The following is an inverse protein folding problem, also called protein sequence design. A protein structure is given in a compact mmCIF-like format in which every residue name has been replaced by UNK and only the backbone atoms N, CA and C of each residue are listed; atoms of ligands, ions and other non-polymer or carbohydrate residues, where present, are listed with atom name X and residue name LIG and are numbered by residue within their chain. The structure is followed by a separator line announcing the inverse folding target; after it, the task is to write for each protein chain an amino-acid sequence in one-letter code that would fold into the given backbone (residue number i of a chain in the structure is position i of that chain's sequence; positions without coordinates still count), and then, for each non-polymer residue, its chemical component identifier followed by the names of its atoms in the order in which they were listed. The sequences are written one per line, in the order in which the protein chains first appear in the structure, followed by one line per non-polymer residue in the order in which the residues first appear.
data_IF_737069477919
#
_entry.id   IF_737069477919
#
_cell.length_a   1.000
_cell.length_b   1.000
_cell.length_c   1.000
_cell.angle_alpha   90.00
_cell.angle_beta   90.00
_cell.angle_gamma   90.00
#
_symmetry.space_group_name_H-M   'P 1'
#
loop_
_entity.id
_entity.type
_entity.pdbx_description
1 polymer ?
#
# COMPACT_ATOMS: atom_id res chain seq x y z
N UNK A 1 52.26 20.91 0.53
CA UNK A 1 50.76 21.41 0.65
C UNK A 1 49.30 20.47 1.03
N UNK A 2 49.27 20.05 1.91
CA UNK A 2 48.19 19.22 2.90
C UNK A 2 47.16 19.54 1.85
N UNK A 3 47.12 18.35 1.18
CA UNK A 3 45.31 18.57 0.69
C UNK A 3 44.09 18.11 1.83
N UNK A 4 43.64 19.22 1.65
CA UNK A 4 42.31 18.83 2.94
C UNK A 4 41.28 17.89 2.28
N UNK A 5 41.32 16.59 2.51
CA UNK A 5 40.54 15.71 2.05
C UNK A 5 38.83 16.26 2.64
N UNK A 6 38.19 16.35 1.56
CA UNK A 6 36.63 16.66 2.00
C UNK A 6 36.41 16.42 2.93
N UNK A 7 35.81 16.52 4.03
CA UNK A 7 34.92 16.03 4.92
C UNK A 7 33.86 14.91 3.90
N UNK A 8 34.19 13.80 4.36
CA UNK A 8 32.43 13.04 3.87
C UNK A 8 31.61 13.22 4.68
N UNK A 9 30.13 13.72 3.74
CA UNK A 9 29.24 14.27 4.21
C UNK A 9 28.21 12.57 4.96
N UNK A 10 28.40 12.64 6.31
CA UNK A 10 27.76 11.09 6.89
C UNK A 10 26.28 11.85 7.31
N UNK A 11 25.39 11.27 6.72
CA UNK A 11 23.99 11.28 7.22
C UNK A 11 23.50 10.42 8.26
N UNK A 12 22.77 10.42 9.24
CA UNK A 12 21.88 9.41 10.20
C UNK A 12 20.04 9.37 10.14
N UNK A 13 19.39 8.06 9.53
CA UNK A 13 18.49 7.98 9.81
C UNK A 13 17.39 6.96 10.83
N UNK A 14 16.13 6.94 10.95
CA UNK A 14 16.00 5.66 11.61
C UNK A 14 14.60 5.28 10.82
N UNK A 15 14.45 3.89 10.61
CA UNK A 15 13.89 3.28 9.65
C UNK A 15 12.51 3.50 10.65
N UNK A 16 11.53 2.00 10.35
CA UNK A 16 10.06 2.56 10.69
C UNK A 16 9.94 1.40 12.07
N UNK A 17 11.11 0.68 12.24
CA UNK A 17 11.74 -0.22 13.67
C UNK A 17 11.70 1.11 14.61
N UNK A 18 12.85 1.95 14.77
CA UNK A 18 13.48 2.86 15.28
C UNK A 18 14.86 2.82 14.99
N UNK A 19 15.63 1.60 14.27
CA UNK A 19 16.54 1.64 14.48
C UNK A 19 17.78 2.47 13.61
N UNK A 20 18.82 3.08 13.65
CA UNK A 20 19.66 3.97 13.34
C UNK A 20 20.51 3.05 12.36
N UNK A 21 20.17 3.62 10.90
CA UNK A 21 21.09 3.60 9.86
C UNK A 21 21.95 4.66 9.22
N UNK A 22 23.19 4.59 8.90
CA UNK A 22 24.38 5.98 9.25
C UNK A 22 25.05 5.53 7.39
N UNK A 23 24.75 6.43 6.83
CA UNK A 23 24.95 6.59 5.21
C UNK A 23 26.10 7.60 5.08
N UNK A 24 27.35 7.37 4.46
CA UNK A 24 28.44 8.24 4.10
C UNK A 24 28.23 8.97 2.74
N UNK A 25 27.49 8.30 2.02
CA UNK A 25 26.57 9.28 0.55
C UNK A 25 25.47 7.82 0.21
N UNK A 26 24.82 8.83 -0.74
CA UNK A 26 23.28 8.66 -1.20
C UNK A 26 23.82 6.94 -1.73
N UNK A 27 22.52 5.93 -1.70
CA UNK A 27 22.33 4.86 -1.90
C UNK A 27 22.42 5.00 -3.21
N UNK A 28 23.32 3.86 -3.97
CA UNK A 28 23.94 4.06 -5.50
C UNK A 28 22.94 2.39 -6.13
N UNK A 29 23.24 1.24 -5.16
CA UNK A 29 22.41 0.19 -5.15
C UNK A 29 21.98 -0.60 -4.37
N UNK A 30 20.21 0.09 -4.87
CA UNK A 30 19.55 0.14 -3.88
C UNK A 30 18.63 -1.06 -4.47
N UNK A 31 18.15 -2.39 -3.18
CA UNK A 31 16.71 -3.75 -3.48
C UNK A 31 15.73 -3.06 -2.95
N UNK A 32 15.11 -3.28 -3.70
CA UNK A 32 13.39 -3.20 -2.59
C UNK A 32 12.70 -4.74 -2.63
N UNK A 33 11.94 -4.80 -1.82
CA UNK A 33 11.29 -6.41 -0.85
C UNK A 33 10.54 -6.14 -0.86
N UNK A 34 9.58 -4.77 -1.40
CA UNK A 34 8.23 -4.32 -1.33
C UNK A 34 7.52 -4.20 -2.44
N UNK A 35 6.53 -3.82 -3.02
CA UNK A 35 5.94 -3.44 -3.81
C UNK A 35 5.42 -1.85 -3.49
N UNK A 36 5.04 -1.50 -2.29
CA UNK A 36 4.95 -0.13 -1.82
C UNK A 36 6.26 0.45 -1.47
N UNK A 37 7.42 -0.02 -1.42
CA UNK A 37 8.73 0.57 -1.33
C UNK A 37 8.97 0.77 -3.11
N UNK A 38 9.04 -0.43 -3.51
CA UNK A 38 9.21 -0.10 -5.25
C UNK A 38 8.65 1.30 -5.63
N UNK A 39 7.60 1.03 -5.48
CA UNK A 39 6.64 2.96 -5.82
C UNK A 39 6.66 4.24 -5.36
N UNK A 40 7.32 3.92 -3.97
CA UNK A 40 7.89 5.31 -3.56
C UNK A 40 9.24 5.45 -3.99
N UNK A 41 9.92 4.71 -3.95
CA UNK A 41 11.56 4.71 -4.28
C UNK A 41 11.74 5.11 -5.85
N UNK A 42 10.42 4.67 -7.01
CA UNK A 42 10.52 4.65 -8.26
C UNK A 42 9.97 6.05 -8.62
N UNK A 43 9.77 7.29 -7.69
CA UNK A 43 9.53 8.65 -7.70
C UNK A 43 10.61 9.60 -6.31
N UNK A 44 11.39 8.51 -5.93
CA UNK A 44 12.50 9.43 -5.07
C UNK A 44 13.78 9.26 -5.94
N UNK A 45 14.20 8.53 -7.06
CA UNK A 45 15.50 8.05 -7.68
C UNK A 45 15.78 7.62 -8.94
N UNK A 46 16.76 8.25 -9.59
CA UNK A 46 16.87 7.40 -10.75
C UNK A 46 16.74 6.15 -10.70
N UNK A 47 16.08 5.30 -11.49
CA UNK A 47 16.11 4.52 -11.72
C UNK A 47 17.29 3.37 -12.41
N UNK A 48 18.52 4.29 -12.47
CA UNK A 48 20.27 3.68 -12.15
C UNK A 48 20.58 3.32 -10.91
N UNK A 49 19.48 3.97 -9.75
CA UNK A 49 19.98 4.00 -8.57
C UNK A 49 19.75 2.85 -7.70
N UNK A 50 18.20 1.37 -8.92
CA UNK A 50 17.83 0.81 -8.35
C UNK A 50 18.19 -0.85 -8.86
N UNK A 51 18.56 -1.53 -8.02
CA UNK A 51 18.97 -2.73 -8.70
C UNK A 51 17.93 -4.06 -9.27
N UNK A 52 17.11 -4.26 -7.91
CA UNK A 52 16.05 -4.65 -7.98
C UNK A 52 14.60 -4.38 -7.58
N UNK A 53 13.58 -4.49 -8.30
CA UNK A 53 12.46 -4.47 -7.71
C UNK A 53 11.74 -5.94 -6.84
N UNK A 54 10.62 -5.71 -5.95
CA UNK A 54 9.91 -7.13 -5.12
C UNK A 54 9.33 -7.83 -6.45
N UNK A 55 9.08 -9.19 -6.09
CA UNK A 55 8.41 -9.97 -7.27
C UNK A 55 7.09 -9.39 -7.88
N UNK A 56 7.00 -8.26 -7.18
CA UNK A 56 5.10 -7.94 -7.33
C UNK A 56 5.17 -6.52 -8.52
N UNK A 57 6.44 -5.97 -8.90
CA UNK A 57 6.81 -5.33 -9.56
C UNK A 57 5.82 -5.54 -11.04
N UNK A 58 5.10 -5.02 -11.96
CA UNK A 58 4.74 -5.20 -13.11
C UNK A 58 3.70 -5.74 -12.95
N UNK A 59 2.73 -6.47 -12.33
CA UNK A 59 1.60 -7.21 -11.93
C UNK A 59 0.82 -6.03 -11.52
N UNK A 60 0.12 -5.54 -12.57
CA UNK A 60 -1.00 -4.60 -12.52
C UNK A 60 -2.02 -4.91 -12.10
N UNK A 61 -2.55 -5.51 -11.11
CA UNK A 61 -3.34 -5.88 -10.40
C UNK A 61 -2.76 -5.89 -8.78
N UNK A 62 -1.58 -5.56 -8.50
CA UNK A 62 -1.40 -5.34 -7.01
C UNK A 62 -0.43 -4.19 -6.98
N UNK A 63 0.16 -3.74 -8.74
CA UNK A 63 1.60 -2.86 -7.79
C UNK A 63 1.54 -1.59 -9.34
N UNK A 64 1.97 -0.55 -8.98
CA UNK A 64 1.80 0.69 -9.73
C UNK A 64 2.99 0.89 -10.25
N UNK A 65 4.05 -0.20 -10.80
CA UNK A 65 5.17 0.10 -11.08
C UNK A 65 4.57 -1.10 -12.49
N UNK A 66 5.30 -0.08 -13.53
CA UNK A 66 4.72 -0.84 -14.90
C UNK A 66 5.58 -1.71 -15.63
N UNK A 67 5.33 -2.04 -16.03
CA UNK A 67 6.21 -3.82 -17.03
C UNK A 67 7.17 -2.76 -17.42
N UNK A 68 7.06 -1.52 -18.25
CA UNK A 68 8.46 -0.82 -18.79
C UNK A 68 9.25 -0.54 -17.83
N UNK A 69 8.92 -0.28 -16.18
CA UNK A 69 9.93 0.06 -15.36
C UNK A 69 10.30 -1.00 -14.74
N UNK A 70 9.55 -2.24 -14.74
CA UNK A 70 10.18 -3.43 -14.36
C UNK A 70 10.96 -3.70 -14.88
N UNK A 71 10.96 -3.48 -16.44
CA UNK A 71 12.26 -4.00 -17.40
C UNK A 71 13.27 -3.37 -17.69
N UNK A 72 13.20 -2.22 -17.13
CA UNK A 72 14.42 -0.79 -17.05
C UNK A 72 15.29 -1.39 -15.96
N UNK A 73 14.81 -1.67 -14.80
CA UNK A 73 15.48 -2.04 -13.90
C UNK A 73 16.15 -3.57 -14.21
N UNK A 74 15.32 -4.76 -14.57
CA UNK A 74 15.69 -5.63 -15.33
C UNK A 74 15.82 -6.87 -14.20
N UNK A 75 15.76 -6.64 -12.78
CA UNK A 75 15.84 -7.67 -12.11
C UNK A 75 14.38 -7.79 -10.96
N UNK A 76 13.60 -8.88 -10.42
CA UNK A 76 13.22 -8.85 -9.51
C UNK A 76 13.80 -9.75 -8.33
N UNK A 77 13.59 -9.60 -7.29
CA UNK A 77 14.04 -10.06 -5.77
C UNK A 77 12.65 -10.55 -4.78
N UNK A 78 12.88 -11.65 -4.49
CA UNK A 78 12.07 -11.99 -3.20
C UNK A 78 13.38 -12.07 -2.09
N UNK A 79 12.75 -12.63 -0.94
CA UNK A 79 13.20 -12.38 0.37
C UNK A 79 14.39 -14.00 -0.05
N UNK A 80 15.17 -13.87 -0.47
CA UNK A 80 15.89 -14.80 -1.08
C UNK A 80 17.56 -14.04 -0.83
N UNK A 81 18.44 -14.35 0.46
CA UNK A 81 20.13 -13.75 0.69
C UNK A 81 20.51 -14.21 -1.08
N UNK A 82 20.73 -15.34 -0.87
CA UNK A 82 21.87 -15.76 -2.15
C UNK A 82 21.53 -14.41 -3.30
N UNK A 83 20.41 -14.34 -3.79
CA UNK A 83 19.73 -13.64 -4.57
C UNK A 83 20.17 -12.22 -4.56
N UNK A 84 19.98 -11.58 -3.00
CA UNK A 84 20.40 -10.10 -2.83
C UNK A 84 21.46 -9.67 -3.06
N UNK A 85 22.50 -11.12 -2.84
CA UNK A 85 23.91 -10.78 -2.43
C UNK A 85 24.62 -10.54 -3.55
N UNK A 86 24.31 -11.51 -4.85
CA UNK A 86 24.70 -11.45 -6.08
C UNK A 86 24.23 -10.06 -6.49
N UNK A 87 23.56 -8.88 -6.79
CA UNK A 87 23.10 -7.67 -6.44
C UNK A 87 24.44 -6.55 -6.22
N UNK A 88 24.97 -7.26 -4.75
CA UNK A 88 25.62 -6.08 -4.83
C UNK A 88 25.50 -5.01 -4.34
N UNK A 89 24.22 -4.95 -3.00
CA UNK A 89 23.80 -3.52 -2.81
C UNK A 89 24.36 -3.00 -1.45
N UNK A 90 24.21 -1.41 -1.59
CA UNK A 90 24.34 -0.71 -0.62
C UNK A 90 23.49 -0.15 0.25
N UNK A 91 22.01 -0.68 0.09
CA UNK A 91 20.43 -0.78 0.51
C UNK A 91 19.73 -1.92 0.27
N UNK A 92 19.40 -2.15 1.29
CA UNK A 92 18.09 -2.99 0.96
C UNK A 92 16.94 -2.32 1.55
N UNK A 93 16.00 -2.28 0.76
CA UNK A 93 14.70 -1.98 1.74
C UNK A 93 13.59 -3.23 2.07
N UNK A 94 13.10 -3.49 2.91
CA UNK A 94 12.61 -4.68 4.02
C UNK A 94 11.78 -4.19 4.44
N UNK A 95 10.88 -4.97 5.02
CA UNK A 95 9.46 -5.03 5.60
C UNK A 95 9.56 -6.09 6.84
N UNK A 96 8.67 -6.05 8.08
CA UNK A 96 8.52 -6.56 8.98
C UNK A 96 8.41 -8.00 9.05
N UNK A 97 7.76 -7.80 7.63
CA UNK A 97 7.30 -9.66 7.26
C UNK A 97 8.84 -10.41 6.77
N UNK A 98 9.83 -9.29 6.28
CA UNK A 98 11.24 -9.78 5.92
C UNK A 98 11.50 -11.07 6.87
N UNK A 99 12.30 -11.72 6.47
CA UNK A 99 12.94 -12.87 6.90
C UNK A 99 14.15 -12.35 8.35
N UNK A 100 14.10 -12.60 9.68
CA UNK A 100 15.22 -11.96 10.30
C UNK A 100 16.25 -12.29 9.98
N UNK A 101 16.45 -13.53 9.82
CA UNK A 101 17.61 -14.27 9.30
C UNK A 101 18.32 -14.11 8.07
N UNK A 102 17.97 -13.37 7.06
CA UNK A 102 18.22 -12.60 5.93
C UNK A 102 18.17 -10.70 6.21
N UNK A 103 17.35 -10.36 7.01
CA UNK A 103 18.15 -9.03 7.59
C UNK A 103 19.40 -9.43 8.54
N UNK A 104 19.13 -10.16 9.43
CA UNK A 104 20.86 -10.48 10.26
C UNK A 104 21.93 -10.96 9.25
N UNK A 105 21.87 -11.34 8.48
CA UNK A 105 23.04 -11.77 7.03
C UNK A 105 23.45 -10.80 6.69
N UNK A 106 22.76 -9.68 5.86
CA UNK A 106 22.98 -8.78 5.58
C UNK A 106 23.68 -7.60 6.31
N UNK A 107 23.42 -7.48 7.40
CA UNK A 107 23.69 -6.31 8.55
C UNK A 107 25.47 -7.06 8.38
N UNK A 108 25.06 -8.41 9.26
CA UNK A 108 26.57 -9.10 9.28
C UNK A 108 27.92 -8.91 8.36
N UNK A 109 27.21 -8.49 7.04
CA UNK A 109 28.81 -7.93 6.36
C UNK A 109 28.28 -6.48 5.82
N UNK A 110 27.56 -5.15 6.79
CA UNK A 110 27.56 -4.27 6.20
C UNK A 110 26.93 -3.43 5.28
N UNK A 111 25.80 -4.40 5.01
CA UNK A 111 24.57 -3.76 4.06
C UNK A 111 23.34 -3.13 4.62
N UNK A 112 23.22 -2.47 4.89
CA UNK A 112 22.15 -1.04 5.56
C UNK A 112 21.04 -1.77 5.16
N UNK A 113 20.08 -2.51 5.88
CA UNK A 113 18.17 -2.94 5.92
C UNK A 113 17.81 -1.64 6.65
N UNK A 114 17.00 -1.34 5.57
CA UNK A 114 15.79 -0.11 5.93
C UNK A 114 14.62 -1.10 6.11
N UNK A 115 14.18 -1.08 7.22
CA UNK A 115 12.67 -1.73 7.61
C UNK A 115 11.76 -1.06 7.62
N UNK A 116 10.29 -1.28 6.53
CA UNK A 116 9.49 -0.10 7.07
C UNK A 116 8.29 -1.35 7.36
N UNK A 117 7.14 -0.67 8.26
CA UNK A 117 5.87 -0.88 8.84
C UNK A 117 4.80 -0.49 7.63
N UNK A 118 3.72 -1.36 7.40
CA UNK A 118 2.28 -1.06 6.69
C UNK A 118 2.13 0.22 7.46
N UNK A 119 1.38 1.29 7.11
CA UNK A 119 0.38 2.52 7.74
C UNK A 119 -0.25 2.29 7.38
N UNK A 120 -1.27 2.18 8.41
CA UNK A 120 -3.16 2.48 8.93
C UNK A 120 -3.58 3.48 8.45
N UNK A 121 -2.71 4.52 8.36
CA UNK A 121 -3.24 5.78 7.63
C UNK A 121 -2.44 7.00 6.83
N UNK A 122 -2.87 8.02 6.21
CA UNK A 122 -2.59 8.47 5.50
C UNK A 122 -1.42 9.00 6.03
N UNK A 123 -1.57 10.02 7.29
CA UNK A 123 -0.30 10.58 8.44
C UNK A 123 0.76 9.47 8.28
N UNK A 124 0.29 8.44 8.65
CA UNK A 124 1.90 7.39 8.71
C UNK A 124 2.70 7.07 7.19
N UNK A 125 1.44 6.71 6.10
CA UNK A 125 2.04 6.84 4.91
C UNK A 125 2.78 8.37 4.33
N UNK A 126 2.35 9.36 4.50
CA UNK A 126 3.41 10.59 4.36
C UNK A 126 4.63 10.17 5.25
N UNK A 127 4.46 9.96 6.84
CA UNK A 127 5.61 9.94 7.37
C UNK A 127 6.41 8.39 6.83
N UNK A 128 5.98 7.45 6.02
CA UNK A 128 7.02 6.76 5.56
C UNK A 128 7.71 6.80 4.05
N UNK A 129 6.99 7.98 3.88
CA UNK A 129 7.67 8.41 2.35
C UNK A 129 8.36 9.22 2.53
N UNK A 130 8.40 10.59 3.75
CA UNK A 130 9.21 10.79 4.20
C UNK A 130 10.83 10.48 4.81
N UNK A 131 10.18 9.21 5.92
CA UNK A 131 11.88 9.06 6.42
C UNK A 131 12.19 8.32 5.15
N UNK A 132 11.91 7.58 4.10
CA UNK A 132 12.70 6.69 2.98
C UNK A 132 13.11 7.90 2.29
N UNK A 133 12.59 8.85 2.03
CA UNK A 133 13.15 10.24 1.15
C UNK A 133 14.23 10.11 1.53
N UNK A 134 14.52 10.87 3.02
CA UNK A 134 15.79 10.90 4.22
C UNK A 134 16.79 9.71 3.81
N UNK A 135 16.32 8.37 3.97
CA UNK A 135 17.23 7.38 4.02
C UNK A 135 18.17 7.31 2.47
N UNK A 136 17.28 7.72 1.34
CA UNK A 136 18.18 7.64 -0.14
C UNK A 136 18.71 9.15 -0.40
N UNK A 137 18.55 9.92 0.59
CA UNK A 137 19.21 11.32 0.33
C UNK A 137 18.50 12.08 -0.53
N UNK A 138 17.19 11.98 -1.00
CA UNK A 138 16.39 12.81 -1.90
C UNK A 138 14.89 13.22 -0.45
N UNK A 139 15.20 13.84 0.65
CA UNK A 139 14.08 14.60 1.33
C UNK A 139 13.28 15.85 0.30
N UNK A 140 14.39 16.47 -0.52
CA UNK A 140 13.64 17.67 -1.51
C UNK A 140 12.04 16.91 -1.96
N UNK A 141 12.55 15.43 -2.56
CA UNK A 141 11.58 14.85 -3.35
C UNK A 141 10.68 14.20 -2.48
N UNK A 142 11.04 13.76 -1.97
CA UNK A 142 10.09 13.43 -0.23
C UNK A 142 9.18 14.57 -0.08
N UNK A 143 9.20 15.60 -0.28
CA UNK A 143 8.15 16.91 -0.16
C UNK A 143 7.47 16.87 -0.59
N UNK A 144 7.94 17.39 -2.26
CA UNK A 144 7.17 17.14 -3.34
C UNK A 144 6.15 15.90 -3.64
N UNK A 145 6.74 15.11 -3.42
CA UNK A 145 5.20 14.22 -3.41
C UNK A 145 4.16 14.11 -2.64
N UNK A 146 4.84 14.45 -0.95
CA UNK A 146 3.67 14.57 0.29
C UNK A 146 2.66 16.15 -0.64
N UNK A 147 3.28 17.19 -0.82
CA UNK A 147 2.66 18.14 -1.46
C UNK A 147 1.68 17.92 -2.49
N UNK A 148 2.01 17.05 -4.01
CA UNK A 148 0.66 16.90 -4.35
C UNK A 148 0.54 15.70 -4.02
N UNK A 149 0.38 14.92 -3.48
CA UNK A 149 -1.08 13.81 -2.42
C UNK A 149 -1.80 15.14 -1.56
N UNK A 150 -1.08 16.06 -1.06
CA UNK A 150 -2.20 16.87 0.08
C UNK A 150 -2.84 17.53 -0.98
N UNK A 151 -2.42 18.07 -2.37
CA UNK A 151 -2.99 19.23 -3.40
C UNK A 151 -4.21 18.05 -3.52
N UNK A 152 -4.03 16.94 -4.38
CA UNK A 152 -4.82 15.67 -4.59
C UNK A 152 -5.91 15.46 -4.32
N UNK A 153 -5.33 15.25 -2.61
CA UNK A 153 -6.84 14.50 -2.03
C UNK A 153 -7.89 16.46 -1.18
N UNK A 154 -6.82 17.16 -1.43
CA UNK A 154 -8.33 18.90 -1.35
C UNK A 154 -8.76 18.95 -2.38
N UNK A 155 -8.58 18.47 -3.59
CA UNK A 155 -9.08 18.60 -4.67
C UNK A 155 -10.37 17.73 -4.84
N UNK A 156 -10.32 16.51 -4.37
CA UNK A 156 -11.10 15.40 -4.57
C UNK A 156 -11.82 16.00 -2.97
N UNK A 157 -11.69 16.68 -1.59
CA UNK A 157 -12.80 16.25 -0.73
C UNK A 157 -13.49 17.91 -1.39
N UNK A 158 -12.86 18.85 -1.88
CA UNK A 158 -13.88 19.74 -2.63
C UNK A 158 -14.99 19.37 -3.65
N UNK A 159 -14.87 18.31 -4.42
CA UNK A 159 -15.83 17.41 -4.60
C UNK A 159 -16.67 16.42 -3.96
N UNK A 160 -16.24 15.95 -2.94
CA UNK A 160 -17.10 15.06 -1.87
C UNK A 160 -18.20 15.75 -0.95
N UNK A 161 -17.14 17.15 -0.69
CA UNK A 161 -17.95 18.02 0.11
C UNK A 161 -19.53 18.53 -0.50
N UNK A 162 -19.61 18.14 -1.75
CA UNK A 162 -21.00 18.49 -2.15
C UNK A 162 -21.88 17.21 -2.09
N UNK A 163 -21.61 16.29 -1.17
CA UNK A 163 -22.38 14.97 -1.06
C UNK A 163 -22.82 15.23 0.36
N UNK A 164 -23.98 15.36 0.54
CA UNK A 164 -24.33 15.20 1.77
C UNK A 164 -24.70 14.02 2.53
N UNK A 165 -24.34 14.57 3.80
CA UNK A 165 -24.14 13.03 4.46
C UNK A 165 -25.06 12.12 4.56
N UNK A 166 -26.21 12.13 3.98
CA UNK A 166 -27.52 10.97 4.27
C UNK A 166 -27.47 10.62 3.09
N UNK A 167 -26.65 10.87 2.10
CA UNK A 167 -26.46 10.24 0.61
C UNK A 167 -25.22 9.70 0.60
N UNK A 168 -24.25 9.37 2.05
CA UNK A 168 -23.00 8.80 1.78
C UNK A 168 -23.58 7.23 1.68
N UNK A 169 -22.57 6.55 1.71
CA UNK A 169 -23.17 4.79 0.83
C UNK A 169 -22.27 4.19 1.97
N UNK A 170 -22.85 2.99 2.34
CA UNK A 170 -22.31 1.80 3.44
C UNK A 170 -21.59 0.81 2.36
N UNK A 171 -20.58 0.97 2.38
CA UNK A 171 -19.59 -0.24 2.12
C UNK A 171 -19.58 -1.48 2.58
N UNK A 172 -18.59 -2.55 2.15
CA UNK A 172 -18.18 -3.91 2.68
C UNK A 172 -17.76 -3.84 1.78
N UNK A 173 -15.81 -3.93 1.82
CA UNK A 173 -14.95 -4.90 0.77
C UNK A 173 -14.90 -6.26 1.29
N UNK A 174 -14.52 -7.24 -0.02
CA UNK A 174 -14.43 -8.73 0.37
C UNK A 174 -12.99 -9.08 -0.11
N UNK A 175 -11.99 -9.94 0.46
CA UNK A 175 -10.99 -10.48 -0.09
C UNK A 175 -11.96 -11.97 -0.94
N UNK A 176 -10.87 -12.97 -1.11
CA UNK A 176 -11.65 -13.92 -1.58
C UNK A 176 -11.82 -15.08 -0.60
N UNK A 177 -11.75 -14.81 0.69
CA UNK A 177 -12.46 -15.58 2.03
C UNK A 177 -13.50 -14.74 2.88
N UNK A 178 -13.73 -13.65 2.36
CA UNK A 178 -14.36 -13.37 3.90
C UNK A 178 -14.58 -11.30 3.86
N UNK A 179 -15.33 -10.75 4.03
CA UNK A 179 -15.35 -9.84 4.58
C UNK A 179 -14.25 -9.12 4.78
N UNK A 180 -13.92 -7.87 4.66
CA UNK A 180 -12.73 -7.22 5.42
C UNK A 180 -12.69 -5.61 5.72
N UNK A 181 -11.93 -5.15 5.73
CA UNK A 181 -11.85 -3.57 6.74
C UNK A 181 -12.25 -3.17 8.00
N UNK A 182 -11.31 -3.98 8.87
CA UNK A 182 -11.45 -3.65 10.22
C UNK A 182 -10.92 -2.16 10.42
N UNK A 183 -11.73 -1.58 11.65
CA UNK A 183 -11.81 -0.57 11.74
C UNK A 183 -9.96 0.05 12.25
N UNK A 184 -9.66 1.43 12.14
CA UNK A 184 -8.38 1.27 11.66
C UNK A 184 -7.52 0.58 11.44
N UNK A 185 -7.79 -0.11 10.45
CA UNK A 185 -6.54 -0.29 9.24
C UNK A 185 -6.76 0.67 8.02
N UNK A 186 -6.06 -0.18 7.24
CA UNK A 186 -5.53 1.33 5.81
C UNK A 186 -6.60 1.46 5.31
N UNK A 187 -7.21 0.49 4.98
CA UNK A 187 -8.83 0.48 4.00
C UNK A 187 -9.82 1.42 4.69
N UNK A 188 -10.33 1.49 6.03
CA UNK A 188 -10.51 2.10 6.64
C UNK A 188 -10.57 3.51 6.38
N UNK A 189 -9.52 3.20 6.31
CA UNK A 189 -8.93 5.45 6.22
C UNK A 189 -8.90 5.53 4.86
N UNK A 190 -8.84 4.80 3.80
CA UNK A 190 -9.09 5.12 2.47
C UNK A 190 -10.93 5.61 2.41
N UNK A 191 -11.83 4.39 2.91
CA UNK A 191 -12.68 4.58 2.48
C UNK A 191 -13.46 6.11 3.08
N UNK A 192 -12.79 6.30 4.44
CA UNK A 192 -13.77 7.27 5.12
C UNK A 192 -13.32 8.49 4.54
N UNK A 193 -11.40 8.43 4.00
CA UNK A 193 -11.07 10.09 2.68
C UNK A 193 -12.11 9.91 1.48
N UNK A 194 -12.60 8.84 1.06
CA UNK A 194 -13.30 9.14 -0.11
C UNK A 194 -15.01 9.14 0.58
N UNK A 195 -15.34 9.30 1.71
CA UNK A 195 -16.42 9.47 2.16
C UNK A 195 -17.39 8.14 1.84
N UNK A 196 -17.26 7.28 2.40
CA UNK A 196 -17.64 5.95 1.91
C UNK A 196 -18.19 5.20 3.10
N UNK A 197 -18.64 5.22 4.39
CA UNK A 197 -19.28 4.42 5.42
C UNK A 197 -18.75 3.28 5.15
N UNK A 198 -17.56 2.66 5.62
CA UNK A 198 -17.24 1.43 6.48
C UNK A 198 -17.63 0.67 6.95
N UNK A 199 -18.80 -0.35 6.56
CA UNK A 199 -19.88 -1.19 7.51
C UNK A 199 -19.33 -1.81 8.57
N UNK A 200 -18.06 -2.59 8.00
CA UNK A 200 -16.96 -3.54 9.07
C UNK A 200 -16.28 -2.93 9.83
N UNK A 201 -16.05 -1.77 9.80
CA UNK A 201 -15.54 -0.77 11.30
C UNK A 201 -16.70 -0.42 12.07
N UNK A 202 -18.14 -0.86 11.99
CA UNK A 202 -19.25 -0.77 12.67
C UNK A 202 -19.06 -1.93 13.85
N UNK A 203 -18.62 -3.62 13.45
CA UNK A 203 -18.89 -4.38 13.80
C UNK A 203 -17.71 -4.91 14.56
N UNK A 204 -16.05 -4.39 14.34
CA UNK A 204 -15.14 -5.13 14.60
C UNK A 204 -14.31 -4.70 15.15
N UNK A 205 -13.79 -4.83 16.49
CA UNK A 205 -12.96 -4.03 17.21
C UNK A 205 -11.91 -3.32 16.66
N UNK A 206 -11.26 -2.33 17.26
CA UNK A 206 -9.99 -1.99 16.28
C UNK A 206 -9.12 -2.38 16.26
N UNK A 207 -8.02 -2.31 15.41
CA UNK A 207 -6.63 -2.87 15.29
C UNK A 207 -5.91 -2.44 16.49
N UNK A 208 -5.52 -1.58 17.03
CA UNK A 208 -5.31 -1.08 18.34
C UNK A 208 -5.92 -2.19 19.39
N UNK A 209 -6.38 -3.02 19.28
CA UNK A 209 -6.87 -3.60 20.64
C UNK A 209 -6.02 -5.30 20.03
N UNK A 210 -5.50 -5.55 18.64
CA UNK A 210 -4.50 -7.05 18.50
C UNK A 210 -5.35 -7.84 18.33
N UNK A 211 -7.03 -8.23 18.83
CA UNK A 211 -7.37 -8.92 18.49
C UNK A 211 -7.82 -9.85 17.01
N UNK A 212 -8.23 -11.06 16.85
CA UNK A 212 -8.18 -11.44 15.54
C UNK A 212 -9.78 -11.36 15.68
N UNK A 213 -10.54 -10.81 14.22
CA UNK A 213 -11.64 -10.87 13.92
C UNK A 213 -11.80 -11.41 12.29
N UNK A 214 -13.02 -12.37 12.37
CA UNK A 214 -13.60 -12.53 11.75
C UNK A 214 -15.23 -11.73 11.56
N UNK A 215 -15.23 -11.29 10.14
CA UNK A 215 -16.40 -10.54 9.97
C UNK A 215 -17.19 -11.89 9.16
N UNK A 216 -18.48 -12.42 10.10
CA UNK A 216 -19.47 -13.31 9.46
C UNK A 216 -20.29 -12.74 8.24
N UNK A 217 -21.03 -13.70 7.64
CA UNK A 217 -22.25 -13.34 6.83
C UNK A 217 -23.13 -12.61 7.95
N UNK A 218 -23.79 -13.16 8.99
CA UNK A 218 -24.51 -12.44 9.75
C UNK A 218 -24.33 -10.85 9.94
N UNK A 219 -22.85 -10.97 10.51
CA UNK A 219 -22.63 -9.25 10.17
C UNK A 219 -22.50 -8.34 9.22
N UNK A 220 -22.61 -8.78 8.06
CA UNK A 220 -22.80 -8.31 6.87
C UNK A 220 -24.38 -7.96 6.53
N UNK A 221 -24.94 -9.49 6.75
CA UNK A 221 -26.49 -8.85 6.90
C UNK A 221 -26.71 -7.68 7.72
N UNK A 222 -26.67 -7.95 8.89
CA UNK A 222 -26.69 -6.74 9.69
C UNK A 222 -26.11 -5.30 9.25
N UNK A 223 -25.21 -5.65 9.28
CA UNK A 223 -24.33 -3.65 7.98
C UNK A 223 -26.11 -3.31 7.35
N UNK A 224 -26.11 -4.40 6.31
CA UNK A 224 -26.68 -4.17 5.21
C UNK A 224 -26.42 -3.07 4.54
N UNK A 225 -25.12 -3.61 3.97
CA UNK A 225 -24.82 -2.37 2.78
C UNK A 225 -24.79 -2.17 1.35
N UNK A 226 -24.81 -0.94 0.84
CA UNK A 226 -25.17 -0.06 -0.42
C UNK A 226 -25.08 -0.55 -1.25
N UNK A 227 -23.42 -1.18 -1.15
CA UNK A 227 -22.07 -1.92 -2.27
C UNK A 227 -21.28 -2.64 -1.55
N UNK A 228 -20.99 -3.41 -2.62
CA UNK A 228 -19.62 -4.32 -2.16
C UNK A 228 -18.96 -4.44 -2.98
N UNK A 229 -17.57 -4.46 -2.44
CA UNK A 229 -16.61 -3.90 -3.20
C UNK A 229 -15.68 -4.98 -3.14
N UNK A 230 -15.20 -5.88 -4.65
CA UNK A 230 -14.80 -7.47 -4.82
C UNK A 230 -13.12 -7.54 -5.28
N UNK A 231 -12.74 -8.37 -4.82
CA UNK A 231 -11.48 -8.75 -5.24
C UNK A 231 -11.42 -8.80 -6.64
N UNK A 232 -9.56 -9.14 -7.38
CA UNK A 232 -9.44 -9.73 -8.67
C UNK A 232 -8.12 -9.73 -8.98
N UNK A 233 -7.56 -9.45 -7.89
CA UNK A 233 -6.10 -10.43 -8.07
C UNK A 233 -6.19 -11.48 -7.55
N UNK A 234 -5.81 -12.17 -9.16
CA UNK A 234 -5.83 -14.16 -9.28
C UNK A 234 -4.33 -14.47 -9.55
N UNK A 235 -3.39 -13.99 -8.53
CA UNK A 235 -2.06 -14.80 -8.24
C UNK A 235 -2.14 -16.00 -8.74
N UNK A 236 -1.17 -16.66 -9.91
CA UNK A 236 -1.18 -17.77 -9.96
C UNK A 236 -2.50 -18.76 -10.47
N UNK A 237 -3.25 -17.79 -11.03
CA UNK A 237 -4.72 -18.18 -11.37
C UNK A 237 -5.56 -19.16 -10.27
N UNK A 238 -4.97 -19.37 -9.07
CA UNK A 238 -5.77 -19.70 -8.08
C UNK A 238 -6.96 -19.59 -6.99
N UNK A 239 -7.98 -18.38 -7.74
CA UNK A 239 -9.00 -17.52 -7.63
C UNK A 239 -9.69 -17.64 -8.73
N UNK A 240 -10.91 -18.15 -8.56
CA UNK A 240 -11.66 -17.96 -9.76
C UNK A 240 -12.79 -16.46 -9.43
N UNK A 241 -12.25 -15.62 -10.14
CA UNK A 241 -12.87 -14.28 -10.00
C UNK A 241 -14.07 -13.96 -10.36
N UNK A 242 -14.33 -14.33 -11.25
CA UNK A 242 -15.85 -14.16 -11.72
C UNK A 242 -17.15 -15.10 -10.81
N UNK A 243 -16.38 -16.53 -11.02
CA UNK A 243 -17.22 -17.33 -10.05
C UNK A 243 -17.50 -16.93 -8.51
N UNK A 244 -16.31 -15.98 -7.99
CA UNK A 244 -16.75 -15.51 -6.58
C UNK A 244 -17.26 -14.52 -6.11
N UNK A 245 -17.60 -13.89 -7.63
CA UNK A 245 -18.10 -12.28 -7.66
C UNK A 245 -20.27 -13.51 -8.36
N UNK A 246 -20.54 -14.64 -8.48
CA UNK A 246 -21.49 -14.90 -9.02
C UNK A 246 -22.12 -16.10 -7.40
N UNK A 247 -21.13 -15.97 -7.15
CA UNK A 247 -21.06 -16.90 -5.29
C UNK A 247 -21.75 -15.75 -4.36
N UNK A 248 -21.04 -14.48 -4.56
CA UNK A 248 -21.76 -13.50 -3.23
C UNK A 248 -23.10 -13.32 -3.73
N UNK A 249 -23.50 -13.10 -4.92
CA UNK A 249 -24.74 -12.44 -5.70
C UNK A 249 -25.69 -13.33 -5.79
N UNK A 250 -25.37 -14.32 -5.74
CA UNK A 250 -26.35 -16.09 -5.87
C UNK A 250 -26.75 -16.24 -4.07
N UNK A 251 -25.81 -16.24 -3.47
CA UNK A 251 -25.73 -16.78 -1.62
C UNK A 251 -26.86 -16.21 -1.20
N UNK A 252 -28.00 -17.60 -0.70
CA UNK A 252 -29.07 -16.97 0.17
C UNK A 252 -28.97 -15.97 1.03
N UNK A 253 -27.73 -16.43 2.17
CA UNK A 253 -27.53 -15.13 3.17
C UNK A 253 -27.83 -13.93 2.76
N UNK A 254 -27.44 -13.05 1.79
CA UNK A 254 -26.94 -11.92 1.39
C UNK A 254 -28.43 -11.36 0.06
N UNK A 255 -29.48 -12.63 0.24
CA UNK A 255 -30.41 -11.75 -1.21
C UNK A 255 -31.47 -10.77 -1.16
N UNK A 256 -31.58 -10.19 0.31
CA UNK A 256 -32.32 -9.54 0.79
C UNK A 256 -31.22 -7.91 1.38
N UNK A 257 -29.98 -8.23 1.25
CA UNK A 257 -28.78 -7.30 1.04
C UNK A 257 -29.06 -6.13 0.14
N UNK A 258 -29.17 -4.85 0.55
CA UNK A 258 -29.49 -3.64 -0.55
C UNK A 258 -28.23 -3.61 -1.67
N UNK A 259 -27.31 -4.33 -1.48
CA UNK A 259 -26.35 -3.98 -2.60
C UNK A 259 -26.21 -5.49 -3.55
N UNK A 260 -26.96 -6.37 -2.78
CA UNK A 260 -27.35 -7.46 -3.60
C UNK A 260 -28.63 -7.33 -4.62
N UNK A 261 -29.70 -6.95 -3.77
CA UNK A 261 -30.52 -6.28 -4.54
C UNK A 261 -30.78 -5.52 -6.03
N UNK A 262 -29.92 -4.53 -5.36
CA UNK A 262 -29.34 -3.11 -6.02
C UNK A 262 -28.64 -3.33 -7.76
N UNK A 263 -27.57 -4.60 -7.76
CA UNK A 263 -26.75 -4.94 -8.28
C UNK A 263 -25.27 -4.29 -8.26
N UNK A 264 -24.95 -3.82 -7.12
CA UNK A 264 -24.29 -2.91 -6.41
C UNK A 264 -22.93 -3.74 -6.00
N UNK A 265 -22.51 -4.54 -6.72
CA UNK A 265 -20.99 -5.53 -6.64
C UNK A 265 -19.92 -5.11 -7.54
N UNK A 266 -19.09 -4.28 -7.41
CA UNK A 266 -18.18 -3.29 -7.80
C UNK A 266 -16.59 -4.19 -7.89
N UNK A 267 -15.73 -4.30 -8.39
CA UNK A 267 -14.74 -4.72 -8.53
C UNK A 267 -13.63 -3.62 -8.27
N UNK A 268 -13.29 -4.36 -7.53
CA UNK A 268 -11.66 -3.00 -7.21
C UNK A 268 -10.35 -3.38 -7.15
N UNK A 269 -9.39 -3.37 -7.92
CA UNK A 269 -8.14 -4.11 -7.94
C UNK A 269 -7.47 -4.01 -6.57
N UNK A 270 -6.93 -5.01 -6.23
CA UNK A 270 -6.23 -5.53 -4.98
C UNK A 270 -5.25 -4.20 -4.71
N UNK A 271 -4.52 -3.40 -5.89
CA UNK A 271 -3.56 -2.18 -5.92
C UNK A 271 -4.00 -1.23 -5.17
N UNK A 272 -5.54 -0.77 -5.22
CA UNK A 272 -6.09 -0.12 -4.31
C UNK A 272 -6.39 -0.40 -2.91
N UNK A 273 -6.23 -1.30 -2.48
CA UNK A 273 -6.78 -1.97 -1.59
C UNK A 273 -6.10 -2.51 -0.39
N UNK A 274 -4.71 -3.04 -0.88
CA UNK A 274 -3.58 -2.71 -0.65
C UNK A 274 -2.49 -1.90 -0.55
N UNK A 275 -2.85 -0.73 -1.07
CA UNK A 275 -1.75 0.19 -1.55
C UNK A 275 -0.86 0.49 -0.19
N UNK A 276 0.65 0.92 -0.41
CA UNK A 276 1.27 1.10 0.61
C UNK A 276 2.60 1.76 0.10
N UNK A 277 2.35 3.00 -0.66
CA UNK A 277 2.80 4.41 -1.20
C UNK A 277 2.04 5.07 -1.51
N UNK A 278 2.61 6.55 -2.07
CA UNK A 278 2.05 7.53 -2.21
C UNK A 278 0.50 7.22 -3.56
N UNK A 279 0.88 5.93 -4.07
CA UNK A 279 -0.42 5.63 -4.14
C UNK A 279 -1.84 5.29 -4.02
N UNK A 280 -1.55 5.93 -2.33
CA UNK A 280 -3.02 5.66 -1.36
C UNK A 280 -4.14 6.88 -1.99
N UNK A 281 -3.83 8.13 -2.64
CA UNK A 281 -4.24 8.68 -3.23
C UNK A 281 -5.39 8.59 -4.39
N UNK A 282 -4.58 8.16 -5.43
CA UNK A 282 -4.77 6.86 -6.49
C UNK A 282 -6.00 5.76 -6.12
N UNK A 283 -5.44 5.08 -4.68
CA UNK A 283 -6.89 4.79 -4.06
C UNK A 283 -8.21 5.10 -3.71
N UNK A 284 -8.11 6.04 -2.99
CA UNK A 284 -9.14 7.25 -2.71
C UNK A 284 -9.93 7.57 -3.90
N UNK A 285 -9.16 8.43 -4.60
CA UNK A 285 -10.07 8.44 -6.02
C UNK A 285 -10.86 7.53 -6.64
N UNK A 286 -10.14 6.40 -6.79
CA UNK A 286 -10.74 5.16 -7.48
C UNK A 286 -12.03 4.68 -6.83
N UNK A 287 -11.82 4.48 -5.25
CA UNK A 287 -12.70 4.00 -4.50
C UNK A 287 -13.94 5.29 -4.39
N UNK A 288 -13.89 6.40 -4.45
CA UNK A 288 -14.86 7.52 -4.71
C UNK A 288 -15.81 7.51 -6.02
N UNK A 289 -14.86 7.30 -7.35
CA UNK A 289 -15.20 7.54 -8.40
C UNK A 289 -16.47 5.89 -8.85
N UNK A 290 -15.62 4.88 -7.89
CA UNK A 290 -16.76 3.58 -7.77
C UNK A 290 -17.99 3.99 -7.36
N UNK A 291 -18.16 4.28 -6.29
CA UNK A 291 -19.02 4.69 -5.12
C UNK A 291 -20.02 5.90 -5.65
N UNK A 292 -19.42 6.78 -6.11
CA UNK A 292 -20.13 8.06 -6.56
C UNK A 292 -19.84 8.45 -7.70
N UNK A 293 -20.37 7.60 -8.53
CA UNK A 293 -19.54 7.98 -10.14
C UNK A 293 -20.88 9.18 -10.89
N UNK A 294 -21.74 9.62 -10.19
CA UNK A 294 -22.54 10.71 -10.25
C UNK A 294 -21.13 12.39 -10.20
N UNK A 295 -20.84 11.70 -9.26
CA UNK A 295 -19.59 13.42 -8.94
C UNK A 295 -18.34 13.52 -10.03
N UNK A 296 -18.38 12.80 -10.89
CA UNK A 296 -17.21 13.07 -11.41
C UNK A 296 -17.51 13.27 -12.94
#
# INVERSE_FOLDING_TARGET
SVSKSAASITYEVFDDTGRKLTFNKKPERIVSLTYGTDEILTELVDLKRMVAFSRWAGDSEISFITKEQALAVGCKVADNLEAILKLEPDLVVASVATSNDVVQSLENIGIPVYIVRSPHNYQEMCAKIKNLAAAVGESKKGDVIIKNMDNRLHNLEVKLSHLPSYQRKVAVAFNFTSAMGRKGDLLDSILTMAHVINGAAAVTPPVSEHKSVVISKEMVVTINPDIFLLPIWNYNNKQDVQGYYYEIMNDPAYKNVKAVQNRQLKFVSDKYRYVASQHIVDAVEKIARTVYPELF
#
